data_IF_213996452878
#
_entry.id   IF_213996452878
#
_cell.length_a   1.000
_cell.length_b   1.000
_cell.length_c   1.000
_cell.angle_alpha   90.00
_cell.angle_beta   90.00
_cell.angle_gamma   90.00
#
_symmetry.space_group_name_H-M   'P 1'
#
loop_
_entity.id
_entity.type
_entity.pdbx_description
1 polymer ?
#
# COMPACT_ATOMS: atom_id res chain seq x y z
N UNK A 1 3.96 -28.20 -6.74
CA UNK A 1 3.30 -27.05 -5.67
C UNK A 1 4.89 -25.95 -5.81
N UNK A 2 4.34 -24.68 -6.31
CA UNK A 2 5.50 -23.54 -6.10
C UNK A 2 5.99 -23.47 -5.60
N UNK A 3 7.62 -22.99 -5.40
CA UNK A 3 8.41 -22.22 -4.08
C UNK A 3 7.55 -20.99 -4.32
N UNK A 4 6.97 -20.55 -3.02
CA UNK A 4 7.06 -19.31 -2.77
C UNK A 4 8.02 -18.71 -2.13
N UNK A 5 8.56 -18.17 -2.80
CA UNK A 5 9.86 -17.77 -2.36
C UNK A 5 9.80 -16.35 -1.56
N UNK A 6 10.93 -16.56 -0.34
CA UNK A 6 10.19 -16.47 1.30
C UNK A 6 10.49 -14.35 0.85
N UNK A 7 10.80 -13.60 -0.16
CA UNK A 7 11.47 -12.75 0.62
C UNK A 7 11.13 -10.80 0.29
N UNK A 8 10.04 -10.83 -0.08
CA UNK A 8 9.62 -9.43 0.03
C UNK A 8 7.83 -9.30 0.15
N UNK A 9 6.94 -10.23 0.98
CA UNK A 9 5.55 -9.51 0.90
C UNK A 9 5.29 -7.98 1.68
N UNK A 10 5.67 -7.15 0.36
CA UNK A 10 5.76 -5.67 0.71
C UNK A 10 4.00 -5.67 2.08
N UNK A 11 2.92 -6.28 1.92
CA UNK A 11 2.43 -6.66 3.16
C UNK A 11 2.49 -6.89 4.17
N UNK A 12 3.84 -7.72 4.54
CA UNK A 12 4.52 -8.43 5.70
C UNK A 12 5.31 -6.65 6.54
N UNK A 13 6.06 -6.06 5.54
CA UNK A 13 6.62 -5.07 5.92
C UNK A 13 6.03 -3.53 6.19
N UNK A 14 4.97 -3.69 5.29
CA UNK A 14 3.76 -2.33 6.37
C UNK A 14 3.02 -2.75 7.59
N UNK A 15 3.24 -4.28 7.82
CA UNK A 15 2.60 -4.23 9.08
C UNK A 15 3.86 -4.21 10.73
N UNK A 16 4.94 -4.32 9.78
CA UNK A 16 6.28 -3.91 11.01
C UNK A 16 6.48 -2.74 10.50
N UNK A 17 6.36 -1.83 9.79
CA UNK A 17 6.24 -0.37 9.94
C UNK A 17 5.75 -0.02 11.23
N UNK A 18 7.03 0.44 12.36
CA UNK A 18 6.25 1.01 13.04
C UNK A 18 6.08 2.61 13.57
N UNK A 19 6.72 3.23 12.31
CA UNK A 19 6.57 4.78 12.10
C UNK A 19 5.29 5.34 11.41
N UNK A 20 4.79 4.01 10.52
CA UNK A 20 3.59 4.35 10.02
C UNK A 20 2.23 4.71 10.76
N UNK A 21 1.25 5.58 10.96
CA UNK A 21 0.08 5.41 10.92
C UNK A 21 -0.63 4.51 10.74
N UNK A 22 -1.51 4.09 11.64
CA UNK A 22 -2.66 3.02 11.16
C UNK A 22 -3.59 3.39 9.96
N UNK A 23 -3.88 5.02 9.48
CA UNK A 23 -4.16 5.38 8.47
C UNK A 23 -2.65 5.09 7.40
N UNK A 24 -1.90 5.49 7.52
CA UNK A 24 -0.97 5.25 6.75
C UNK A 24 -0.72 3.52 6.26
N UNK A 25 -0.16 2.97 6.96
CA UNK A 25 -0.18 1.16 6.97
C UNK A 25 -1.90 1.05 5.92
N UNK A 26 -3.13 1.35 6.42
CA UNK A 26 -4.02 1.40 5.25
C UNK A 26 -3.59 1.67 4.21
N UNK A 27 -3.43 3.01 3.44
CA UNK A 27 -3.29 3.46 2.18
C UNK A 27 -2.09 2.83 2.00
N UNK A 28 -1.08 2.30 2.64
CA UNK A 28 0.17 1.55 2.04
C UNK A 28 -0.58 -0.07 1.88
N UNK A 29 -1.18 -0.64 2.43
CA UNK A 29 -1.94 -1.85 2.17
C UNK A 29 -2.81 -1.94 1.33
N UNK A 30 -3.48 -0.69 0.99
CA UNK A 30 -4.97 -0.57 0.34
C UNK A 30 -3.83 -0.55 -1.48
N UNK A 31 -3.17 0.20 -1.49
CA UNK A 31 -2.11 0.49 -2.55
C UNK A 31 -1.66 -0.30 -3.49
N UNK A 32 -0.83 -1.76 -2.43
CA UNK A 32 -0.58 -2.76 -2.41
C UNK A 32 -1.43 -3.82 -3.29
N UNK A 33 -2.81 -3.31 -3.01
CA UNK A 33 -3.80 -5.02 -3.34
C UNK A 33 -3.82 -4.53 -5.26
N UNK A 34 -3.41 -3.17 -5.40
CA UNK A 34 -3.23 -2.72 -7.08
C UNK A 34 -1.97 -3.10 -7.45
N UNK A 35 -0.90 -3.50 -6.81
CA UNK A 35 0.43 -3.71 -7.09
C UNK A 35 0.50 -5.47 -7.65
N UNK A 36 1.28 -5.70 -8.60
CA UNK A 36 1.40 -6.87 -9.22
C UNK A 36 2.99 -7.30 -8.09
N UNK A 37 2.53 -8.70 -8.03
CA UNK A 37 3.76 -9.47 -6.95
C UNK A 37 5.51 -9.75 -7.87
N UNK A 38 4.95 -9.09 -9.32
CA UNK A 38 6.63 -9.16 -9.64
C UNK A 38 7.04 -8.10 -9.68
N UNK A 39 6.52 -6.79 -8.79
CA UNK A 39 6.64 -5.51 -9.27
C UNK A 39 6.74 -4.41 -10.19
N UNK A 40 5.83 -5.23 -11.07
CA UNK A 40 5.05 -4.65 -12.19
C UNK A 40 4.52 -3.23 -11.65
N UNK A 41 4.32 -2.18 -13.09
CA UNK A 41 4.04 -0.66 -12.32
C UNK A 41 2.30 -0.31 -11.91
N UNK A 42 2.30 0.60 -10.47
CA UNK A 42 1.25 0.60 -9.75
C UNK A 42 0.45 1.67 -10.20
N UNK A 43 -0.45 1.89 -10.79
CA UNK A 43 -1.25 3.16 -11.40
C UNK A 43 -2.65 3.77 -11.11
N UNK A 44 -2.85 2.66 -9.46
CA UNK A 44 -4.14 3.41 -8.62
C UNK A 44 -4.59 5.01 -8.89
N UNK A 45 -5.23 5.35 -9.16
CA UNK A 45 -5.21 6.63 -9.24
C UNK A 45 -5.65 7.29 -7.37
N UNK A 46 -5.43 8.73 -7.16
CA UNK A 46 -5.61 8.57 -5.28
C UNK A 46 -7.27 8.27 -5.65
N UNK A 47 -8.23 8.85 -6.13
CA UNK A 47 -9.59 8.45 -6.11
C UNK A 47 -10.13 6.44 -5.71
N UNK A 48 -9.05 5.80 -6.60
CA UNK A 48 -9.13 4.62 -6.41
C UNK A 48 -8.87 4.17 -5.19
N UNK A 49 -7.95 5.20 -4.60
CA UNK A 49 -7.28 4.09 -3.42
C UNK A 49 -7.78 5.28 -1.90
N UNK A 50 -8.63 6.37 -2.23
CA UNK A 50 -9.83 7.01 -1.12
C UNK A 50 -10.69 5.57 -0.89
N UNK A 51 -11.09 5.31 -2.58
CA UNK A 51 -12.41 4.49 -2.11
C UNK A 51 -11.66 3.25 -1.79
N UNK A 52 -10.97 2.60 -2.10
CA UNK A 52 -10.14 1.34 -1.60
C UNK A 52 -10.01 1.37 0.15
N UNK A 53 -9.38 2.45 0.39
CA UNK A 53 -9.24 2.46 1.59
C UNK A 53 -10.49 3.56 2.98
N UNK A 54 -11.86 3.76 2.17
CA UNK A 54 -12.60 4.38 3.05
C UNK A 54 -11.87 5.96 3.50
N UNK A 55 -11.07 6.64 2.88
CA UNK A 55 -10.32 7.63 3.22
C UNK A 55 -10.78 8.97 2.35
N UNK A 56 -10.59 9.97 2.94
CA UNK A 56 -10.94 11.09 1.59
C UNK A 56 -9.71 11.21 1.00
N UNK A 57 -9.81 11.44 -0.48
CA UNK A 57 -8.42 12.35 -1.37
C UNK A 57 -7.32 12.85 -0.85
N UNK A 58 -8.06 14.02 0.17
CA UNK A 58 -6.92 14.66 1.13
C UNK A 58 -6.20 13.61 1.93
N UNK A 59 -6.38 13.01 2.96
CA UNK A 59 -5.81 12.24 3.72
C UNK A 59 -5.20 11.14 3.41
N UNK A 60 -5.39 10.39 1.88
CA UNK A 60 -4.78 10.18 0.91
C UNK A 60 -3.35 10.11 0.43
N UNK A 61 -3.16 11.62 0.13
CA UNK A 61 -2.75 12.31 -0.67
C UNK A 61 -1.23 12.43 0.59
N UNK A 62 -1.57 12.91 1.33
CA UNK A 62 -0.65 13.45 2.72
C UNK A 62 -0.51 11.94 3.00
N UNK A 63 -1.06 11.16 3.50
CA UNK A 63 -0.17 9.89 3.23
C UNK A 63 0.87 9.28 2.55
N UNK A 64 0.58 9.22 1.09
CA UNK A 64 1.53 8.98 0.18
C UNK A 64 2.35 9.57 0.05
N UNK A 65 2.59 10.71 0.59
CA UNK A 65 3.94 11.37 0.43
C UNK A 65 4.91 11.09 1.93
N UNK A 66 3.98 10.29 2.56
CA UNK A 66 4.99 9.95 3.86
C UNK A 66 5.82 8.67 3.04
N UNK A 67 5.37 7.59 2.31
CA UNK A 67 5.80 6.31 1.43
C UNK A 67 6.44 6.57 0.52
N UNK A 68 6.97 7.73 0.15
CA UNK A 68 7.59 8.25 -0.90
C UNK A 68 8.99 8.98 -0.54
#
# INVERSE_FOLDING_TARGET
MGSISHLFSWRGAILKAGELSSSAKLVAHTLSCYMSEAGDSAFPSISTLARGSSLAESTVKVHLRQLL
#
